data_IF_743745951557
#
_entry.id   IF_743745951557
#
_cell.length_a   1.000
_cell.length_b   1.000
_cell.length_c   1.000
_cell.angle_alpha   90.00
_cell.angle_beta   90.00
_cell.angle_gamma   90.00
#
_symmetry.space_group_name_H-M   'P 1'
#
loop_
_entity.id
_entity.type
_entity.pdbx_description
1 polymer ?
#
# COMPACT_ATOMS: atom_id res chain seq x y z
N UNK A 1 -7.39 5.53 -0.47
CA UNK A 1 -6.46 4.37 -0.38
C UNK A 1 -5.24 4.76 0.23
N UNK A 2 -4.86 6.05 -0.07
CA UNK A 2 -3.53 6.49 0.07
C UNK A 2 -3.58 7.12 1.65
N UNK A 3 -4.31 7.50 2.23
CA UNK A 3 -4.42 7.71 4.05
C UNK A 3 -4.63 6.33 4.48
N UNK A 4 -5.28 5.41 4.28
CA UNK A 4 -5.29 3.97 4.85
C UNK A 4 -4.09 3.41 5.39
N UNK A 5 -3.40 3.57 4.14
CA UNK A 5 -1.86 3.05 4.82
C UNK A 5 -0.63 3.35 5.23
N UNK A 6 -1.21 5.05 5.64
CA UNK A 6 -0.13 5.05 6.83
C UNK A 6 -0.43 5.13 7.96
N UNK A 7 -1.33 4.17 8.49
CA UNK A 7 -1.99 3.82 9.41
C UNK A 7 -1.40 2.48 9.87
N UNK A 8 -0.92 1.96 8.73
CA UNK A 8 -0.18 0.47 8.84
C UNK A 8 1.02 0.49 9.13
N UNK A 9 1.94 1.56 8.08
CA UNK A 9 3.32 1.91 7.82
C UNK A 9 4.42 1.50 9.31
N UNK A 10 5.37 1.38 8.98
CA UNK A 10 6.39 0.70 9.70
C UNK A 10 7.89 1.80 9.31
N UNK A 11 7.56 1.78 7.67
CA UNK A 11 8.69 2.81 6.74
C UNK A 11 8.09 3.77 5.81
N UNK A 12 9.07 4.53 5.23
CA UNK A 12 8.63 5.32 3.97
C UNK A 12 10.20 5.25 3.10
N UNK A 13 10.01 5.46 1.98
CA UNK A 13 10.57 5.49 1.04
C UNK A 13 10.68 6.62 0.49
N UNK A 14 11.89 6.94 -0.02
CA UNK A 14 12.08 8.38 -0.67
C UNK A 14 11.78 8.19 -2.51
N UNK A 15 11.42 9.23 -2.98
CA UNK A 15 11.63 9.21 -4.67
C UNK A 15 13.21 8.79 -5.35
N UNK A 16 14.39 8.60 -4.28
CA UNK A 16 15.41 7.68 -4.40
C UNK A 16 15.73 6.61 -3.85
N UNK A 17 14.51 5.78 -3.52
CA UNK A 17 14.44 4.57 -2.58
C UNK A 17 14.87 4.53 -1.59
N UNK A 18 15.45 6.08 -0.76
CA UNK A 18 15.92 5.56 0.41
C UNK A 18 14.90 5.67 1.55
N UNK A 19 15.16 4.40 2.51
CA UNK A 19 13.76 4.07 3.58
C UNK A 19 14.74 5.10 4.76
N UNK A 20 13.31 5.36 4.86
CA UNK A 20 13.40 5.78 6.76
C UNK A 20 12.56 5.24 7.70
N UNK A 21 12.80 5.04 8.90
CA UNK A 21 11.76 4.52 9.95
C UNK A 21 10.50 5.61 10.10
N UNK A 22 9.85 5.02 9.91
CA UNK A 22 7.98 5.72 10.52
C UNK A 22 7.61 5.20 11.63
N UNK A 23 7.21 6.22 12.16
CA UNK A 23 6.19 6.05 13.74
C UNK A 23 5.22 6.17 13.71
N UNK A 24 4.47 5.08 14.20
CA UNK A 24 3.15 4.86 13.62
C UNK A 24 1.79 5.13 15.12
N UNK A 25 2.99 5.77 16.09
CA UNK A 25 2.20 5.37 17.37
C UNK A 25 1.49 6.85 17.40
N UNK A 26 0.09 6.81 17.89
CA UNK A 26 -0.90 7.52 18.57
C UNK A 26 -1.03 7.88 20.01
N UNK A 27 -0.68 9.12 19.94
CA UNK A 27 -0.64 9.02 21.63
C UNK A 27 -2.19 10.19 22.13
N UNK A 28 -2.51 10.04 23.30
CA UNK A 28 -3.73 10.89 23.59
C UNK A 28 -3.40 12.35 23.34
N UNK A 29 -2.70 13.26 23.51
CA UNK A 29 -2.68 14.43 23.20
C UNK A 29 -2.46 14.76 21.55
N UNK A 30 -2.10 13.45 20.80
CA UNK A 30 -2.54 13.71 19.17
C UNK A 30 -3.85 13.56 18.94
N UNK A 31 -4.92 12.94 20.05
CA UNK A 31 -5.90 12.74 19.50
C UNK A 31 -6.83 13.55 20.27
N UNK A 32 -6.32 14.22 21.23
CA UNK A 32 -6.72 15.57 21.84
C UNK A 32 -6.97 17.07 20.52
N UNK A 33 -5.90 16.90 20.12
CA UNK A 33 -5.75 17.76 19.14
C UNK A 33 -6.51 17.60 17.81
N UNK A 34 -6.51 15.95 17.33
CA UNK A 34 -7.95 15.85 15.89
C UNK A 34 -9.17 16.11 16.72
N UNK A 35 -9.45 16.19 17.57
CA UNK A 35 -10.93 16.63 18.60
C UNK A 35 -11.16 17.90 18.27
N UNK A 36 -9.80 18.83 19.05
CA UNK A 36 -10.35 20.26 19.14
C UNK A 36 -10.01 20.89 17.65
N UNK A 37 -8.94 20.25 17.00
CA UNK A 37 -9.70 21.13 15.10
C UNK A 37 -10.45 20.18 14.66
N UNK A 38 -11.83 19.49 14.87
CA UNK A 38 -12.47 18.99 14.69
C UNK A 38 -12.15 18.32 12.77
N UNK A 39 -11.45 17.42 12.90
CA UNK A 39 -10.37 16.80 12.35
C UNK A 39 -11.36 15.81 11.19
N UNK A 40 -11.86 15.65 10.30
CA UNK A 40 -12.61 14.60 9.30
C UNK A 40 -12.14 13.07 9.60
N UNK A 41 -12.92 12.26 10.03
CA UNK A 41 -12.36 11.23 10.32
C UNK A 41 -11.75 10.48 9.54
N UNK A 42 -11.82 10.61 8.51
CA UNK A 42 -11.66 9.87 6.95
C UNK A 42 -10.47 10.19 6.69
N UNK A 43 -9.42 11.40 7.09
CA UNK A 43 -8.52 11.91 7.19
C UNK A 43 -7.00 11.10 8.17
N UNK A 44 -8.41 10.60 9.09
CA UNK A 44 -7.24 10.06 10.69
C UNK A 44 -7.15 8.79 9.59
N UNK A 45 -5.63 8.07 9.86
CA UNK A 45 -5.20 7.07 9.35
C UNK A 45 -5.44 5.66 10.10
N UNK A 46 -5.06 6.43 11.83
CA UNK A 46 -4.99 5.07 12.79
C UNK A 46 -3.59 5.00 12.64
N UNK A 47 -3.28 4.21 13.76
CA UNK A 47 -1.58 3.55 14.21
C UNK A 47 -1.94 2.14 14.41
N UNK A 48 -2.57 0.99 13.53
CA UNK A 48 -1.84 -0.07 13.64
C UNK A 48 -0.34 -0.52 13.61
N UNK A 49 0.11 -0.80 12.95
CA UNK A 49 1.33 -0.89 12.82
C UNK A 49 2.09 -2.40 12.25
N UNK A 50 0.56 -2.63 11.23
CA UNK A 50 0.79 -4.12 10.74
C UNK A 50 1.17 -4.02 9.52
N UNK A 51 2.45 -3.28 8.49
CA UNK A 51 3.17 -3.34 7.60
C UNK A 51 4.42 -4.04 8.14
N UNK A 52 5.40 -4.24 6.69
CA UNK A 52 6.61 -4.04 6.44
C UNK A 52 7.45 -3.71 5.69
N UNK A 53 8.80 -3.46 5.35
CA UNK A 53 9.22 -2.12 4.82
C UNK A 53 9.01 -2.98 3.20
N UNK A 54 8.95 -3.91 2.90
CA UNK A 54 9.10 -4.69 1.54
C UNK A 54 7.56 -4.41 0.79
N UNK A 55 6.43 -3.87 2.08
CA UNK A 55 4.73 -3.46 1.63
C UNK A 55 5.18 -1.83 1.33
N UNK A 56 5.55 -1.07 2.46
CA UNK A 56 5.67 -0.05 2.17
C UNK A 56 6.63 0.61 0.85
N UNK A 57 7.65 -0.15 0.41
CA UNK A 57 8.72 0.07 -0.62
C UNK A 57 7.71 0.22 -1.87
N UNK A 58 6.88 -0.72 -2.26
CA UNK A 58 5.76 -1.39 -2.92
C UNK A 58 4.70 -0.11 -3.58
N UNK A 59 4.49 0.25 -2.01
CA UNK A 59 3.31 1.81 -1.85
C UNK A 59 4.23 2.96 -2.07
N UNK A 60 5.14 2.86 -1.61
CA UNK A 60 5.86 4.55 -1.86
C UNK A 60 6.12 4.62 -3.36
N UNK A 61 6.96 3.23 -4.47
CA UNK A 61 7.20 3.72 -5.23
C UNK A 61 6.16 3.60 -6.07
N UNK A 62 5.08 2.88 -6.38
CA UNK A 62 3.81 3.24 -7.13
C UNK A 62 3.55 4.77 -6.99
N UNK A 63 2.86 5.33 -5.74
CA UNK A 63 2.65 6.49 -5.75
C UNK A 63 3.85 7.35 -6.75
N UNK A 64 5.02 7.17 -6.70
CA UNK A 64 5.97 7.72 -7.75
C UNK A 64 5.54 7.93 -9.23
N UNK A 65 4.33 7.53 -9.59
CA UNK A 65 4.18 7.05 -10.95
C UNK A 65 2.70 7.86 -11.66
N UNK A 66 2.55 8.53 -12.35
CA UNK A 66 1.43 9.01 -12.95
C UNK A 66 0.43 7.57 -13.24
N UNK A 67 -0.44 8.48 -13.31
CA UNK A 67 -1.61 7.52 -13.38
C UNK A 67 -1.83 6.62 -12.55
N UNK A 68 -1.63 6.62 -11.46
CA UNK A 68 -1.87 5.66 -9.84
C UNK A 68 -2.53 6.35 -9.06
N UNK A 69 -3.97 5.78 -8.83
CA UNK A 69 -5.23 6.77 -8.17
C UNK A 69 -4.93 5.92 -6.56
N UNK A 70 -3.91 5.03 -6.20
CA UNK A 70 -3.69 4.76 -5.03
C UNK A 70 -3.24 3.54 -4.68
N UNK A 71 -2.79 3.20 -3.74
CA UNK A 71 -1.56 1.82 -3.31
C UNK A 71 -2.18 1.40 -1.97
N UNK A 72 -2.20 0.68 -1.15
CA UNK A 72 -2.70 0.16 0.14
C UNK A 72 -2.21 -1.87 0.39
N UNK A 73 -2.33 -1.81 1.60
CA UNK A 73 -2.02 -3.23 1.79
C UNK A 73 -3.20 -4.22 2.11
N UNK A 74 -3.11 -4.87 1.43
CA UNK A 74 -4.16 -5.95 1.06
C UNK A 74 -4.14 -7.50 2.06
N UNK A 75 -5.60 -7.59 3.42
CA UNK A 75 -4.96 -8.09 4.13
C UNK A 75 -5.01 -7.97 5.67
N UNK A 76 -4.51 -8.80 6.60
CA UNK A 76 -4.16 -8.62 7.76
C UNK A 76 -2.59 -7.48 7.68
N UNK A 77 -1.96 -7.64 6.83
CA UNK A 77 -0.85 -7.09 7.10
C UNK A 77 0.56 -8.35 7.25
N UNK A 78 1.23 -8.13 8.05
CA UNK A 78 3.10 -8.36 8.39
C UNK A 78 3.23 -8.99 7.32
N UNK A 79 3.18 -8.80 5.92
CA UNK A 79 3.69 -9.30 4.92
C UNK A 79 2.64 -9.45 3.76
N UNK A 80 2.73 -10.63 2.72
CA UNK A 80 1.26 -10.46 1.91
C UNK A 80 1.50 -9.99 0.65
N UNK A 81 0.41 -9.21 0.30
CA UNK A 81 0.32 -8.74 -0.43
C UNK A 81 -0.10 -6.82 -0.41
N UNK A 82 -0.20 -6.12 -1.47
CA UNK A 82 -0.72 -4.89 -1.46
C UNK A 82 -1.87 -5.34 -3.07
N UNK A 83 -2.41 -3.86 -3.22
CA UNK A 83 -3.21 -3.50 -4.31
C UNK A 83 -2.92 -1.94 -4.47
N UNK A 84 -2.88 -1.89 -5.80
CA UNK A 84 -2.52 -0.68 -6.36
C UNK A 84 -3.88 -0.51 -7.21
N UNK A 85 -4.52 1.05 -7.36
CA UNK A 85 -5.45 1.48 -8.19
C UNK A 85 -4.88 2.22 -9.40
N UNK A 86 -5.01 1.59 -10.67
CA UNK A 86 -4.12 2.29 -11.41
C UNK A 86 -4.74 2.47 -13.11
N UNK A 87 -4.46 3.56 -13.96
CA UNK A 87 -4.60 3.55 -15.36
C UNK A 87 -4.68 2.31 -15.56
N UNK A 88 -5.26 1.65 -16.54
CA UNK A 88 -5.38 0.19 -17.33
C UNK A 88 -3.61 0.33 -18.20
N UNK A 89 -3.20 1.49 -18.86
CA UNK A 89 -2.20 1.54 -19.73
C UNK A 89 -1.17 2.25 -19.04
N UNK A 90 -1.61 2.19 -18.03
CA UNK A 90 -0.05 2.48 -17.07
C UNK A 90 0.47 1.40 -16.11
N UNK A 91 -0.79 0.30 -15.89
CA UNK A 91 -0.39 -1.15 -15.28
C UNK A 91 1.04 -1.68 -15.68
N UNK A 92 1.32 -2.06 -16.91
CA UNK A 92 1.98 -2.84 -17.40
C UNK A 92 3.46 -2.75 -17.04
N UNK A 93 3.65 -0.87 -17.54
CA UNK A 93 5.10 -0.27 -16.89
C UNK A 93 5.36 -0.27 -15.47
N UNK A 94 4.16 -0.15 -14.59
CA UNK A 94 4.47 -0.52 -13.49
C UNK A 94 5.09 -1.43 -12.95
N UNK A 95 4.42 -2.57 -13.33
CA UNK A 95 4.24 -4.01 -12.82
C UNK A 95 6.17 -4.50 -13.29
N UNK A 96 6.48 -3.81 -14.44
CA UNK A 96 8.15 -4.30 -14.63
C UNK A 96 8.58 -3.05 -13.66
N UNK A 97 8.87 -1.81 -13.26
CA UNK A 97 9.16 -0.65 -12.50
C UNK A 97 9.83 -1.80 -11.01
N UNK A 98 8.07 -2.24 -10.39
CA UNK A 98 8.30 -2.79 -9.34
C UNK A 98 9.19 -4.33 -9.06
N UNK A 99 8.66 -4.83 -9.96
CA UNK A 99 9.64 -6.29 -10.19
C UNK A 99 11.08 -5.78 -10.33
N UNK A 100 11.61 -4.89 -11.11
CA UNK A 100 12.84 -4.70 -10.90
C UNK A 100 13.75 -3.80 -9.67
N UNK A 101 12.71 -2.63 -9.37
CA UNK A 101 13.30 -2.27 -7.71
C UNK A 101 13.10 -3.15 -6.66
N UNK A 102 11.92 -3.78 -6.26
CA UNK A 102 12.18 -4.76 -5.70
C UNK A 102 13.08 -5.53 -5.54
N UNK A 103 13.27 -6.70 -6.45
CA UNK A 103 14.73 -7.70 -6.37
C UNK A 103 15.62 -6.52 -5.87
N UNK A 104 16.05 -5.62 -6.83
CA UNK A 104 17.09 -4.99 -6.22
C UNK A 104 17.50 -4.14 -4.84
N UNK A 105 16.22 -3.58 -4.25
CA UNK A 105 16.07 -3.25 -2.84
C UNK A 105 16.36 -5.04 -1.61
N UNK A 106 15.50 -5.79 -2.40
CA UNK A 106 15.33 -6.73 -1.61
C UNK A 106 15.98 -8.19 -1.62
N UNK A 107 16.57 -8.32 -2.76
CA UNK A 107 17.60 -9.41 -3.38
C UNK A 107 16.89 -10.53 -3.57
N UNK A 108 15.19 -10.47 -3.64
CA UNK A 108 13.75 -11.88 -4.18
C UNK A 108 12.70 -10.94 -4.80
N UNK A 109 12.37 -11.99 -5.56
CA UNK A 109 11.34 -11.40 -6.36
C UNK A 109 9.86 -11.01 -6.11
N UNK A 110 9.32 -10.26 -6.65
CA UNK A 110 7.79 -9.71 -6.30
C UNK A 110 6.81 -9.44 -7.71
N UNK A 111 6.07 -10.73 -7.05
CA UNK A 111 5.24 -11.18 -8.06
C UNK A 111 4.06 -10.42 -8.09
N UNK A 112 3.56 -9.54 -9.39
CA UNK A 112 2.30 -8.71 -9.38
C UNK A 112 1.42 -8.75 -10.62
N UNK A 113 0.14 -9.05 -10.51
CA UNK A 113 -0.71 -9.74 -11.38
C UNK A 113 -1.53 -7.94 -11.46
N UNK A 114 -2.26 -8.26 -12.61
CA UNK A 114 -3.36 -7.33 -13.24
C UNK A 114 -4.93 -8.37 -12.41
N UNK A 115 -5.57 -7.94 -12.26
CA UNK A 115 -6.65 -8.40 -11.18
C UNK A 115 -8.13 -8.14 -11.82
N UNK A 116 -8.92 -8.71 -11.92
CA UNK A 116 -10.74 -8.34 -12.21
C UNK A 116 -11.52 -8.67 -11.14
N UNK A 117 -12.35 -8.24 -11.07
CA UNK A 117 -13.37 -8.47 -9.90
C UNK A 117 -13.42 -10.05 -10.47
N UNK A 118 -14.36 -11.32 -10.25
CA UNK A 118 -14.71 -12.21 -10.47
C UNK A 118 -15.58 -13.00 -9.76
N UNK A 119 -16.80 -14.04 -10.04
CA UNK A 119 -17.57 -14.58 -9.09
C UNK A 119 -17.01 -15.38 -8.16
N UNK A 120 -17.75 -15.73 -7.29
CA UNK A 120 -17.58 -16.51 -5.99
C UNK A 120 -17.70 -17.87 -6.39
N UNK A 121 -17.73 -18.73 -5.31
CA UNK A 121 -17.51 -19.77 -5.46
C UNK A 121 -18.88 -20.91 -6.12
N UNK A 122 -18.77 -21.20 -7.12
CA UNK A 122 -19.94 -21.71 -8.22
C UNK A 122 -19.95 -22.94 -7.93
N UNK A 123 -20.97 -23.67 -8.23
CA UNK A 123 -21.10 -25.23 -9.36
C UNK A 123 -21.25 -25.22 -10.13
N UNK A 124 -19.91 -26.12 -11.09
CA UNK A 124 -20.68 -26.15 -13.05
C UNK A 124 -21.10 -27.37 -13.02
N UNK A 125 -22.06 -27.87 -13.62
CA UNK A 125 -22.44 -28.91 -14.23
C UNK A 125 -22.31 -29.22 -15.62
N UNK A 126 -21.31 -30.11 -15.80
CA UNK A 126 -21.45 -30.58 -17.39
C UNK A 126 -22.44 -31.11 -17.94
N UNK A 127 -23.10 -30.44 -19.00
CA UNK A 127 -24.23 -30.86 -19.91
C UNK A 127 -23.57 -31.89 -20.59
#
# INVERSE_FOLDING_TARGET
>A
MNISHYGDRVSTFDQNLKKTNYNNDITDDFLKELIDTNSNLEEIPGGYGCSIPEIDFIIDLANQYDGIYGAQISGAGLGGCCMILAEQLKSSDLKKQISKKYIWEFGKPCTVEICKPVNGISLFYKI
#
